data_IF_757988096744
#
_entry.id   IF_757988096744
#
_cell.length_a   1.000
_cell.length_b   1.000
_cell.length_c   1.000
_cell.angle_alpha   90.00
_cell.angle_beta   90.00
_cell.angle_gamma   90.00
#
_symmetry.space_group_name_H-M   'P 1'
#
loop_
_entity.id
_entity.type
_entity.pdbx_description
1 polymer ?
#
# COMPACT_ATOMS: atom_id res chain seq x y z
N UNK A 1 10.37 6.52 26.94
CA UNK A 1 10.91 5.42 25.30
C UNK A 1 9.64 4.56 24.87
N UNK A 2 8.72 5.93 23.91
CA UNK A 2 7.03 5.39 23.17
C UNK A 2 7.40 4.83 22.19
N UNK A 3 7.10 3.83 21.82
CA UNK A 3 6.61 2.86 20.72
C UNK A 3 5.31 3.24 20.38
N UNK A 4 5.11 3.92 19.37
CA UNK A 4 3.61 3.96 18.82
C UNK A 4 3.27 3.06 17.77
N UNK A 5 2.63 1.99 17.67
CA UNK A 5 2.10 0.74 16.72
C UNK A 5 0.99 0.79 16.61
N UNK A 6 1.40 1.42 15.11
CA UNK A 6 -0.49 1.48 14.80
C UNK A 6 -0.27 0.11 13.87
N UNK A 7 -1.37 -0.32 14.19
CA UNK A 7 -2.15 -1.49 13.29
C UNK A 7 -3.85 -1.37 12.98
N UNK A 8 -3.64 -1.25 11.56
CA UNK A 8 -4.75 -0.78 10.15
C UNK A 8 -4.94 -2.24 10.16
N UNK A 9 -6.41 -2.57 10.12
CA UNK A 9 -6.93 -4.05 9.17
C UNK A 9 -7.89 -4.16 9.68
N UNK A 10 -9.06 -3.73 8.03
CA UNK A 10 -10.03 -4.77 8.17
C UNK A 10 -9.64 -5.81 6.91
N UNK A 11 -10.36 -6.68 7.47
CA UNK A 11 -9.75 -8.23 6.59
C UNK A 11 -11.32 -8.14 5.86
N UNK A 12 -11.30 -8.15 3.87
CA UNK A 12 -11.84 -8.89 3.95
C UNK A 12 -11.40 -9.80 3.02
N UNK A 13 -11.83 -11.47 3.21
CA UNK A 13 -12.01 -12.11 3.16
C UNK A 13 -12.07 -12.80 1.47
N UNK A 14 -10.69 -13.31 1.05
CA UNK A 14 -10.39 -13.56 -0.48
C UNK A 14 -11.49 -15.02 -0.73
N UNK A 15 -12.20 -15.08 -1.66
CA UNK A 15 -12.66 -16.50 -2.14
C UNK A 15 -11.77 -16.78 -2.65
N UNK A 16 -11.91 -17.72 -2.83
CA UNK A 16 -11.09 -18.60 -3.39
C UNK A 16 -11.26 -19.62 -4.63
N UNK A 17 -11.37 -19.60 -6.48
CA UNK A 17 -11.66 -20.41 -6.68
C UNK A 17 -11.37 -21.60 -6.74
N UNK A 18 -11.98 -22.64 -5.99
CA UNK A 18 -11.90 -24.34 -6.61
C UNK A 18 -11.92 -24.67 -7.95
N UNK A 19 -11.17 -25.11 -9.20
CA UNK A 19 -11.73 -25.84 -10.14
C UNK A 19 -10.80 -26.82 -10.98
N UNK A 20 -10.48 -27.56 -10.84
CA UNK A 20 -9.64 -29.11 -11.25
C UNK A 20 -9.62 -28.47 -12.85
N UNK A 21 -9.16 -28.73 -14.22
CA UNK A 21 -9.03 -28.79 -15.28
C UNK A 21 -9.37 -30.37 -15.67
N UNK A 22 -10.11 -31.29 -15.86
CA UNK A 22 -9.08 -32.49 -16.30
C UNK A 22 -8.86 -33.03 -17.54
N UNK A 23 -8.12 -33.96 -18.07
CA UNK A 23 -7.01 -34.16 -19.22
C UNK A 23 -7.30 -33.90 -20.54
N UNK A 24 -6.22 -33.41 -20.89
CA UNK A 24 -5.24 -33.75 -22.24
C UNK A 24 -6.16 -33.23 -23.67
N UNK A 25 -5.53 -32.61 -24.43
CA UNK A 25 -5.69 -32.61 -25.76
C UNK A 25 -4.11 -32.40 -26.18
N UNK A 26 -3.54 -33.29 -26.70
CA UNK A 26 -1.99 -33.79 -26.88
C UNK A 26 -2.27 -32.61 -28.47
N UNK A 27 -0.88 -31.44 -28.49
CA UNK A 27 -0.59 -30.75 -30.09
C UNK A 27 1.22 -30.76 -30.14
N UNK A 28 1.31 -30.80 -31.44
CA UNK A 28 1.90 -31.22 -32.51
C UNK A 28 3.49 -30.46 -32.28
N UNK A 29 4.37 -31.09 -32.89
CA UNK A 29 5.61 -30.21 -32.62
C UNK A 29 6.07 -29.65 -34.30
N UNK A 30 6.23 -28.40 -33.57
CA UNK A 30 7.60 -27.32 -34.32
C UNK A 30 5.91 -25.82 -34.96
N UNK A 31 5.82 -25.45 -34.05
CA UNK A 31 5.15 -23.99 -34.13
C UNK A 31 6.15 -23.71 -34.87
N UNK A 32 6.11 -22.35 -36.38
CA UNK A 32 6.99 -21.73 -36.20
C UNK A 32 7.35 -20.39 -35.33
N UNK A 33 8.47 -19.62 -35.41
CA UNK A 33 8.80 -18.56 -34.51
C UNK A 33 7.74 -17.42 -34.56
N UNK A 34 7.15 -16.97 -35.87
CA UNK A 34 6.06 -16.10 -35.83
C UNK A 34 4.78 -16.32 -35.12
N UNK A 35 4.50 -17.75 -35.44
CA UNK A 35 3.55 -18.42 -34.59
C UNK A 35 3.54 -18.52 -33.26
N UNK A 36 4.70 -18.54 -32.62
CA UNK A 36 4.96 -18.59 -31.69
C UNK A 36 4.81 -17.49 -30.90
N UNK A 37 5.34 -15.93 -31.73
CA UNK A 37 5.30 -14.95 -31.54
C UNK A 37 3.71 -13.82 -31.45
N UNK A 38 2.84 -14.41 -32.35
CA UNK A 38 1.76 -14.36 -32.19
C UNK A 38 0.54 -14.65 -30.91
N UNK A 39 1.17 -15.94 -30.88
CA UNK A 39 0.69 -16.55 -29.65
C UNK A 39 1.00 -15.89 -28.08
N UNK A 40 2.12 -15.64 -28.17
CA UNK A 40 2.92 -14.63 -27.02
C UNK A 40 2.06 -13.46 -26.99
N UNK A 41 1.49 -12.59 -28.43
CA UNK A 41 0.74 -11.41 -28.18
C UNK A 41 -0.21 -11.40 -27.74
N UNK A 42 -1.21 -12.62 -28.06
CA UNK A 42 -2.15 -13.13 -27.99
C UNK A 42 -2.63 -13.59 -26.34
N UNK A 43 -1.41 -14.07 -25.83
CA UNK A 43 -1.39 -14.74 -24.90
C UNK A 43 -1.41 -13.39 -23.64
N UNK A 44 -0.48 -12.66 -23.83
CA UNK A 44 0.11 -11.49 -23.06
C UNK A 44 -1.08 -10.68 -23.05
N UNK A 45 -2.11 -10.40 -24.63
CA UNK A 45 -3.51 -9.54 -23.92
C UNK A 45 -4.88 -9.73 -23.49
N UNK A 46 -4.15 -11.25 -22.86
CA UNK A 46 -5.65 -12.23 -22.33
C UNK A 46 -4.98 -12.40 -20.78
N UNK A 47 -3.98 -13.15 -20.82
CA UNK A 47 -3.55 -13.89 -19.52
C UNK A 47 -2.48 -12.62 -18.65
N UNK A 48 -1.79 -12.20 -19.14
CA UNK A 48 -1.04 -11.39 -18.47
C UNK A 48 -1.02 -9.37 -18.19
N UNK A 49 -2.34 -9.17 -18.95
CA UNK A 49 -2.52 -7.96 -19.13
C UNK A 49 -2.69 -7.64 -17.51
N UNK A 50 -3.69 -8.32 -17.00
CA UNK A 50 -3.55 -8.13 -15.66
C UNK A 50 -2.42 -7.51 -14.78
N UNK A 51 -1.60 -8.77 -14.99
CA UNK A 51 -0.16 -8.58 -14.27
C UNK A 51 0.52 -7.55 -14.90
N UNK A 52 0.53 -7.14 -16.61
CA UNK A 52 1.62 -6.06 -16.77
C UNK A 52 0.41 -4.62 -16.04
N UNK A 53 -0.38 -4.72 -15.99
CA UNK A 53 -1.67 -3.58 -15.40
C UNK A 53 -0.95 -3.72 -13.53
N UNK A 54 -0.77 -4.38 -13.16
CA UNK A 54 -0.72 -4.76 -11.75
C UNK A 54 0.87 -4.30 -11.39
N UNK A 55 1.81 -4.30 -12.47
CA UNK A 55 3.66 -4.14 -12.76
C UNK A 55 3.43 -2.29 -12.83
N UNK A 56 2.75 -2.04 -13.59
CA UNK A 56 2.32 -0.39 -13.72
C UNK A 56 1.92 0.08 -12.38
N UNK A 57 0.86 -0.38 -12.22
CA UNK A 57 0.75 0.00 -10.41
C UNK A 57 1.37 0.52 -9.55
N UNK A 58 2.38 -0.84 -9.43
CA UNK A 58 3.26 -0.99 -8.13
C UNK A 58 4.45 -0.24 -8.73
N UNK A 59 4.85 0.47 -9.58
CA UNK A 59 6.16 1.05 -9.98
C UNK A 59 5.54 2.48 -9.73
N UNK A 60 4.17 2.68 -9.03
CA UNK A 60 4.25 3.98 -8.45
C UNK A 60 4.61 4.29 -7.19
N UNK A 61 4.64 3.21 -5.77
CA UNK A 61 4.75 2.75 -4.89
C UNK A 61 6.45 2.81 -5.04
N UNK A 62 6.96 1.41 -6.11
CA UNK A 62 8.39 1.97 -6.17
C UNK A 62 8.87 3.31 -6.23
N UNK A 63 8.44 3.83 -7.07
CA UNK A 63 8.85 5.35 -7.35
C UNK A 63 8.84 6.14 -6.09
N UNK A 64 7.79 5.88 -5.59
CA UNK A 64 7.59 6.61 -3.92
C UNK A 64 8.66 6.61 -3.22
N UNK A 65 8.52 5.65 -2.91
CA UNK A 65 9.82 4.80 -2.30
C UNK A 65 11.11 4.86 -2.48
N UNK A 66 11.61 4.66 -3.06
CA UNK A 66 13.12 5.25 -4.15
C UNK A 66 13.31 7.16 -3.79
N UNK A 67 12.18 7.64 -4.25
CA UNK A 67 12.32 9.07 -4.21
C UNK A 67 12.47 9.62 -2.33
N UNK A 68 12.05 8.47 -1.66
CA UNK A 68 11.52 8.92 0.16
C UNK A 68 13.48 8.25 0.60
N UNK A 69 13.83 7.54 -0.54
CA UNK A 69 15.49 6.89 -0.18
C UNK A 69 16.77 7.79 -0.47
N UNK A 70 16.09 8.83 -1.41
CA UNK A 70 16.91 9.67 -2.32
C UNK A 70 17.14 10.93 -1.14
N UNK A 71 15.77 11.15 -0.58
CA UNK A 71 15.79 12.51 -0.08
C UNK A 71 16.01 12.64 1.24
N UNK A 72 16.58 13.93 1.16
CA UNK A 72 17.04 14.70 2.61
C UNK A 72 15.78 15.04 3.63
N UNK A 73 14.76 15.03 2.60
CA UNK A 73 13.26 15.92 3.29
C UNK A 73 12.45 14.60 2.56
N UNK A 74 11.92 13.79 3.87
CA UNK A 74 11.07 12.50 3.24
C UNK A 74 10.14 13.32 3.13
N UNK A 75 9.36 14.50 4.33
CA UNK A 75 8.03 14.75 4.63
C UNK A 75 7.55 15.62 3.22
N UNK A 76 8.46 16.25 2.47
CA UNK A 76 8.13 16.88 1.38
C UNK A 76 7.86 16.26 0.40
N UNK A 77 8.92 14.35 -0.09
CA UNK A 77 8.06 14.15 -0.98
C UNK A 77 6.94 13.16 -0.52
N UNK A 78 6.45 12.68 0.19
CA UNK A 78 5.27 12.31 0.84
C UNK A 78 4.04 13.38 0.79
N UNK A 79 4.23 14.46 0.69
CA UNK A 79 3.97 15.61 0.72
C UNK A 79 3.38 16.13 -0.66
N UNK A 80 4.34 15.59 -1.62
CA UNK A 80 3.96 15.69 -2.92
C UNK A 80 3.51 14.23 -4.05
N UNK A 81 3.16 13.44 -3.03
CA UNK A 81 2.26 12.32 -3.62
C UNK A 81 1.16 12.51 -4.13
N UNK A 82 0.68 12.12 -5.51
CA UNK A 82 -0.24 13.17 -6.12
C UNK A 82 -1.33 11.97 -5.39
N UNK A 83 -2.47 12.31 -5.47
CA UNK A 83 -4.00 11.75 -5.08
C UNK A 83 -5.19 12.80 -5.46
N UNK A 84 -6.31 12.40 -6.05
CA UNK A 84 -7.74 12.55 -6.03
C UNK A 84 -8.18 13.17 -4.72
N UNK A 85 -7.84 12.40 -3.68
CA UNK A 85 -8.58 12.00 -2.29
C UNK A 85 -8.12 10.95 -1.36
N UNK A 86 -7.79 11.47 -0.17
CA UNK A 86 -7.21 10.87 0.94
C UNK A 86 -8.04 10.44 1.76
N UNK A 87 -8.63 9.08 1.97
CA UNK A 87 -9.66 8.96 3.55
C UNK A 87 -8.91 8.12 4.04
N UNK A 88 -9.05 8.94 5.07
CA UNK A 88 -7.79 8.60 6.66
C UNK A 88 -9.03 8.21 8.01
N UNK A 89 -8.88 6.99 8.72
CA UNK A 89 -9.78 6.61 10.18
C UNK A 89 -8.88 7.72 11.32
N UNK A 90 -9.99 7.44 11.94
CA UNK A 90 -9.59 8.03 13.07
C UNK A 90 -8.72 7.46 14.48
N UNK A 91 -7.74 7.70 15.11
CA UNK A 91 -7.09 7.22 16.02
C UNK A 91 -7.74 6.97 17.55
N UNK A 92 -7.51 5.84 17.51
CA UNK A 92 -8.29 5.44 19.41
C UNK A 92 -7.37 4.81 20.06
N UNK A 93 -7.21 4.43 20.78
CA UNK A 93 -6.18 3.36 21.49
C UNK A 93 -6.53 2.16 21.38
N UNK A 94 -5.67 1.34 21.39
CA UNK A 94 -6.04 -0.18 21.40
C UNK A 94 -6.24 -0.83 22.67
N UNK A 95 -7.46 -1.63 22.64
CA UNK A 95 -7.82 -2.61 23.35
C UNK A 95 -6.77 -3.32 23.96
N UNK A 96 -6.73 -3.66 25.40
CA UNK A 96 -5.73 -4.27 26.09
C UNK A 96 -5.81 -5.66 25.42
N UNK A 97 -4.40 -6.53 24.89
CA UNK A 97 -4.52 -7.54 24.10
C UNK A 97 -4.59 -8.39 25.12
N UNK A 98 -5.90 -9.73 24.69
CA UNK A 98 -5.95 -10.74 26.38
C UNK A 98 -5.97 -10.53 27.32
N UNK A 99 -6.61 -8.90 28.05
CA UNK A 99 -6.83 -8.41 28.93
C UNK A 99 -5.01 -7.85 29.77
N UNK A 100 -4.09 -8.08 28.66
CA UNK A 100 -2.93 -7.39 29.48
C UNK A 100 -2.50 -5.91 29.39
N UNK A 101 -2.00 -5.23 30.12
CA UNK A 101 -1.75 -4.11 29.66
C UNK A 101 -0.77 -4.27 28.51
N UNK A 102 -0.73 -2.99 27.66
CA UNK A 102 0.77 -3.05 26.61
C UNK A 102 1.56 -2.84 27.06
N UNK A 103 2.89 -3.59 26.91
CA UNK A 103 4.23 -3.38 27.42
C UNK A 103 4.23 -1.99 28.04
N UNK A 104 5.38 -2.13 28.93
CA UNK A 104 5.82 -1.00 30.24
C UNK A 104 6.18 0.39 29.10
N UNK A 105 5.16 1.29 29.10
CA UNK A 105 5.92 2.33 28.41
C UNK A 105 5.48 2.97 26.67
N UNK A 106 4.68 1.48 26.15
CA UNK A 106 4.03 1.53 24.71
C UNK A 106 3.06 1.60 24.91
N UNK A 107 2.80 2.57 23.93
CA UNK A 107 0.98 3.31 23.60
C UNK A 107 0.55 2.65 22.24
N UNK A 108 -0.65 1.85 22.24
CA UNK A 108 -0.92 1.40 20.78
C UNK A 108 -2.21 2.38 20.51
N UNK A 109 -2.32 2.23 18.98
CA UNK A 109 -3.59 3.02 18.78
C UNK A 109 -4.05 1.97 17.39
N UNK A 110 -5.08 2.14 17.24
CA UNK A 110 -5.69 1.59 16.12
C UNK A 110 -6.04 2.44 14.86
N UNK A 111 -6.74 2.72 14.33
CA UNK A 111 -6.88 3.76 13.22
C UNK A 111 -8.53 2.88 12.66
N UNK A 112 -9.41 3.95 12.82
CA UNK A 112 -10.53 3.32 12.91
C UNK A 112 -11.37 3.61 10.92
N UNK A 113 -12.28 2.95 10.79
CA UNK A 113 -12.75 3.06 9.71
C UNK A 113 -12.33 4.82 8.72
N UNK A 114 -12.19 4.54 7.71
CA UNK A 114 -11.97 5.81 6.73
C UNK A 114 -12.63 6.40 6.08
N UNK A 115 -13.13 7.31 7.33
CA UNK A 115 -14.45 8.96 7.03
C UNK A 115 -13.70 10.07 6.34
N UNK A 116 -12.94 10.51 7.12
CA UNK A 116 -12.24 11.60 7.40
C UNK A 116 -11.28 11.56 5.55
N UNK A 117 -12.18 12.43 4.68
CA UNK A 117 -11.61 12.91 3.76
C UNK A 117 -10.33 13.72 3.64
N UNK A 118 -9.18 13.95 3.32
CA UNK A 118 -8.14 14.65 3.05
C UNK A 118 -7.91 15.17 2.00
N UNK A 119 -7.89 16.64 1.51
CA UNK A 119 -7.59 16.97 0.43
C UNK A 119 -5.77 16.94 0.73
N UNK A 120 -5.05 17.33 -0.91
CA UNK A 120 -3.75 17.16 -1.01
C UNK A 120 -3.06 18.55 -0.05
N UNK A 121 -3.91 19.43 -0.16
CA UNK A 121 -2.96 20.72 1.27
C UNK A 121 -3.47 20.37 2.24
N UNK A 122 -4.55 19.68 2.79
CA UNK A 122 -4.73 18.91 4.16
C UNK A 122 -3.48 18.35 4.54
N UNK A 123 -3.46 17.35 3.83
CA UNK A 123 -2.49 16.25 4.56
C UNK A 123 -1.17 16.56 4.28
N UNK A 124 -0.52 17.64 2.98
CA UNK A 124 0.66 18.03 3.79
C UNK A 124 0.68 19.56 4.35
N UNK A 125 -0.28 19.93 5.15
CA UNK A 125 -0.32 20.40 6.48
C UNK A 125 -0.18 20.05 7.40
N UNK A 126 -0.70 18.34 7.36
CA UNK A 126 -0.41 17.82 8.52
C UNK A 126 1.08 17.35 8.48
N UNK A 127 1.78 16.82 7.28
CA UNK A 127 2.50 16.64 7.62
C UNK A 127 4.21 17.83 7.90
N UNK A 128 3.55 18.74 7.51
CA UNK A 128 4.18 20.36 7.64
C UNK A 128 4.53 20.16 9.79
N UNK A 129 3.29 20.29 10.12
CA UNK A 129 2.77 20.20 11.26
C UNK A 129 3.81 18.88 12.13
N UNK A 130 3.79 17.83 11.76
CA UNK A 130 4.85 16.79 12.15
C UNK A 130 6.54 17.36 11.86
N UNK A 131 6.88 18.20 11.10
CA UNK A 131 8.03 18.42 10.73
C UNK A 131 8.42 19.25 11.58
N UNK A 132 7.35 20.49 11.98
CA UNK A 132 7.48 21.47 12.56
C UNK A 132 7.49 21.34 14.16
N UNK A 133 7.00 19.94 14.52
CA UNK A 133 6.90 19.59 16.01
C UNK A 133 8.31 18.66 16.27
N UNK A 134 9.09 18.88 15.12
CA UNK A 134 10.58 17.87 15.24
C UNK A 134 10.00 15.97 15.25
N UNK A 135 9.99 15.93 14.25
CA UNK A 135 9.35 14.53 14.08
C UNK A 135 10.43 14.55 12.20
N UNK A 136 10.85 13.37 12.58
CA UNK A 136 11.71 13.15 11.31
C UNK A 136 11.58 11.48 10.81
N UNK A 137 10.57 11.05 9.88
CA UNK A 137 10.86 10.54 8.91
C UNK A 137 12.12 9.72 8.86
N UNK A 138 11.99 8.10 9.41
CA UNK A 138 13.95 7.62 9.69
C UNK A 138 13.64 6.17 8.27
N UNK A 139 12.67 5.55 8.13
CA UNK A 139 12.81 4.52 7.53
C UNK A 139 11.09 4.53 6.61
N UNK A 140 10.85 3.96 6.12
CA UNK A 140 9.63 3.61 4.96
C UNK A 140 9.53 1.80 4.22
N UNK A 141 8.91 1.53 4.43
CA UNK A 141 8.88 0.18 3.68
C UNK A 141 7.40 0.04 3.14
N UNK A 142 7.17 -0.17 1.39
CA UNK A 142 5.86 -0.43 0.84
C UNK A 142 6.17 -1.66 -0.11
N UNK A 143 5.01 -1.90 -0.01
CA UNK A 143 4.79 -3.38 -0.56
C UNK A 143 3.03 -3.57 -0.93
N UNK A 144 3.31 -3.88 -2.09
CA UNK A 144 2.50 -3.76 -3.11
C UNK A 144 1.84 -5.48 -3.39
N UNK A 145 0.53 -5.28 -1.95
CA UNK A 145 -0.14 -6.88 -1.58
C UNK A 145 -1.10 -7.86 -2.51
N UNK A 146 -1.69 -6.65 -3.33
CA UNK A 146 -2.80 -7.13 -4.10
C UNK A 146 -2.88 -6.43 -5.06
N UNK A 147 -3.35 -6.87 -5.87
CA UNK A 147 -4.17 -5.71 -7.09
C UNK A 147 -5.48 -7.06 -7.84
N UNK A 148 -6.24 -5.93 -8.27
CA UNK A 148 -7.93 -6.41 -8.87
C UNK A 148 -8.05 -5.50 -9.97
N UNK A 149 -8.50 -6.04 -11.12
CA UNK A 149 -8.88 -5.11 -11.92
C UNK A 149 -10.40 -5.54 -12.50
N UNK A 150 -11.13 -5.58 -11.64
CA UNK A 150 -12.86 -5.60 -12.18
C UNK A 150 -13.08 -5.28 -13.64
N UNK A 151 -14.06 -5.94 -14.76
CA UNK A 151 -14.38 -5.23 -15.86
C UNK A 151 -14.86 -4.72 -15.91
N UNK A 152 -15.51 -4.28 -14.73
CA UNK A 152 -16.45 -2.93 -14.71
C UNK A 152 -16.10 -2.39 -13.75
N UNK A 153 -15.61 -0.85 -13.55
CA UNK A 153 -15.09 -0.07 -12.48
C UNK A 153 -13.52 0.40 -12.71
N UNK A 154 -12.95 0.78 -12.05
CA UNK A 154 -11.40 1.03 -11.87
C UNK A 154 -10.99 0.11 -11.00
N UNK A 155 -9.43 0.00 -11.32
CA UNK A 155 -8.50 -0.69 -11.10
C UNK A 155 -8.25 -0.71 -9.11
N UNK A 156 -7.85 -1.89 -9.04
CA UNK A 156 -7.78 -1.64 -6.97
C UNK A 156 -6.74 -2.01 -6.86
N UNK A 157 -5.69 -1.60 -5.51
CA UNK A 157 -4.25 -2.30 -5.32
C UNK A 157 -4.85 -2.02 -3.54
N UNK A 158 -4.04 -3.22 -2.47
CA UNK A 158 -3.79 -2.77 -1.21
C UNK A 158 -2.27 -2.93 -1.49
N UNK A 159 -1.73 -1.73 -0.30
CA UNK A 159 -0.36 -1.35 -0.45
C UNK A 159 0.04 -1.31 1.53
N UNK A 160 0.85 -2.42 1.67
CA UNK A 160 1.16 -2.55 2.61
C UNK A 160 2.19 -1.40 3.36
N UNK A 161 1.92 -0.51 3.91
CA UNK A 161 2.98 0.46 4.35
C UNK A 161 3.61 -0.02 5.95
N UNK A 162 4.64 0.28 6.00
CA UNK A 162 5.53 0.68 7.68
C UNK A 162 6.73 1.79 7.43
N UNK A 163 6.28 2.74 8.54
CA UNK A 163 6.96 3.71 8.63
C UNK A 163 7.82 3.98 9.80
N UNK A 164 8.65 4.18 10.10
CA UNK A 164 9.66 4.97 11.33
C UNK A 164 9.85 6.44 11.21
N UNK A 165 9.55 6.65 12.28
CA UNK A 165 9.20 8.23 12.91
C UNK A 165 9.82 8.44 14.09
N UNK A 166 10.64 9.00 14.26
CA UNK A 166 11.23 9.84 15.83
C UNK A 166 11.27 11.10 15.82
N UNK A 167 11.40 11.74 17.40
CA UNK A 167 11.45 12.75 18.00
C UNK A 167 12.55 12.41 18.87
N UNK A 168 13.22 13.85 18.82
CA UNK A 168 13.98 13.87 19.76
C UNK A 168 14.01 14.26 21.52
N UNK A 169 13.39 15.41 21.63
CA UNK A 169 12.81 16.38 22.32
C UNK A 169 11.35 16.42 22.46
N UNK A 170 10.51 15.67 23.24
CA UNK A 170 10.65 14.60 23.89
C UNK A 170 11.12 13.07 23.17
N UNK A 171 12.24 12.46 23.83
CA UNK A 171 12.20 11.10 22.67
C UNK A 171 11.09 10.27 22.78
N UNK A 172 10.78 10.26 21.41
CA UNK A 172 9.60 9.05 20.80
C UNK A 172 9.85 8.81 19.51
N UNK A 173 9.73 7.38 19.58
CA UNK A 173 10.05 6.55 18.29
C UNK A 173 8.30 6.34 18.28
N UNK A 174 7.59 6.02 16.97
CA UNK A 174 6.94 5.65 16.21
C UNK A 174 6.51 5.01 14.90
N UNK A 175 6.36 4.04 15.00
CA UNK A 175 5.74 2.98 13.96
C UNK A 175 4.55 3.13 13.27
N UNK A 176 4.03 3.49 12.24
CA UNK A 176 2.85 3.20 11.56
C UNK A 176 3.04 2.23 10.75
N UNK A 177 2.00 1.21 11.41
CA UNK A 177 1.76 0.28 10.08
C UNK A 177 0.31 -0.15 9.44
N UNK A 178 -0.13 -0.39 8.68
CA UNK A 178 -1.13 -0.27 7.99
C UNK A 178 -0.97 -0.64 6.45
N UNK A 179 -2.62 -0.74 6.12
CA UNK A 179 -2.66 -0.99 4.63
C UNK A 179 -3.56 0.08 4.18
N UNK A 180 -3.13 0.17 2.75
CA UNK A 180 -3.38 1.33 1.90
C UNK A 180 -4.61 0.90 0.99
N UNK A 181 -5.59 1.07 1.31
CA UNK A 181 -6.74 0.71 -0.43
C UNK A 181 -6.74 1.65 -1.02
N UNK A 182 -6.36 1.38 -3.09
CA UNK A 182 -5.80 2.46 -3.87
C UNK A 182 -6.91 1.90 -4.93
N UNK A 183 -7.48 3.17 -4.96
CA UNK A 183 -8.71 2.76 -6.55
C UNK A 183 -7.88 4.13 -7.74
N UNK A 184 -7.69 3.20 -8.29
CA UNK A 184 -6.63 4.11 -9.74
C UNK A 184 -7.39 4.56 -10.55
N UNK A 185 -7.25 5.60 -10.85
CA UNK A 185 -7.60 6.53 -12.29
C UNK A 185 -6.91 6.40 -13.47
N UNK A 186 -7.88 6.15 -14.57
CA UNK A 186 -7.62 6.11 -16.07
C UNK A 186 -6.99 7.34 -16.27
N UNK A 187 -6.53 8.14 -15.89
CA UNK A 187 -6.23 10.03 -15.85
C UNK A 187 -4.73 9.82 -15.53
#
# INVERSE_FOLDING_TARGET
>A
MTAVILVGGADRAAAQPSGAPGAAAAADPKRSAAELAALREKLDATLWSNEVTAQRHEETFIKLWDDLRASPDQWKVLGSFPFQALHVGELAPSPPRDGKPTALGLEEFIVGPAKRKLSADDFKGQLAALASAGYRLVETEWHHSTFDQPKDGPARSTVSMTLHVVREKPVERIVVKGKIDVEWSND
#
